data_IF_832692819731
#
_entry.id   IF_832692819731
#
_cell.length_a   1.000
_cell.length_b   1.000
_cell.length_c   1.000
_cell.angle_alpha   90.00
_cell.angle_beta   90.00
_cell.angle_gamma   90.00
#
_symmetry.space_group_name_H-M   'P 1'
#
loop_
_entity.id
_entity.type
_entity.pdbx_description
1 polymer ?
#
# COMPACT_ATOMS: atom_id res chain seq x y z
N UNK A 1 -10.99 6.02 20.49
CA UNK A 1 -9.63 5.17 20.95
C UNK A 1 -8.80 5.71 20.99
N UNK A 2 -7.88 5.61 21.61
CA UNK A 2 -6.34 6.66 21.56
C UNK A 2 -6.13 6.48 20.08
N UNK A 3 -5.62 7.66 19.77
CA UNK A 3 -5.37 7.65 18.30
C UNK A 3 -3.81 6.98 18.24
N UNK A 4 -2.64 6.66 18.98
CA UNK A 4 -1.66 6.19 19.05
C UNK A 4 -2.32 4.51 18.75
N UNK A 5 -3.07 4.39 19.34
CA UNK A 5 -3.39 2.68 19.51
C UNK A 5 -4.68 2.32 17.94
N UNK A 6 -5.08 3.47 17.53
CA UNK A 6 -5.76 3.39 16.27
C UNK A 6 -4.95 3.21 14.86
N UNK A 7 -3.68 3.95 14.99
CA UNK A 7 -2.26 3.88 14.06
C UNK A 7 -1.71 3.32 14.10
N UNK A 8 -1.47 2.37 15.29
CA UNK A 8 -0.76 0.95 15.71
C UNK A 8 -1.40 -0.12 14.84
N UNK A 9 -3.07 -0.08 15.23
CA UNK A 9 -3.87 -1.03 14.95
C UNK A 9 -3.45 -0.89 13.21
N UNK A 10 -3.97 -0.22 12.42
CA UNK A 10 -3.95 0.22 11.07
C UNK A 10 -2.96 -0.28 10.41
N UNK A 11 -1.91 0.04 11.15
CA UNK A 11 -0.44 -0.12 10.66
C UNK A 11 0.15 -1.71 10.77
N UNK A 12 -0.35 -2.09 11.57
CA UNK A 12 0.02 -3.81 12.22
C UNK A 12 0.34 -4.94 10.85
N UNK A 13 1.58 -5.20 11.05
CA UNK A 13 1.81 -6.31 10.22
C UNK A 13 0.30 -7.51 10.25
N UNK A 14 -0.29 -7.65 11.46
CA UNK A 14 -1.06 -8.64 11.91
C UNK A 14 -2.49 -8.33 11.55
N UNK A 15 -2.68 -7.11 10.92
CA UNK A 15 -3.98 -6.74 10.72
C UNK A 15 -4.14 -7.78 9.35
N UNK A 16 -5.42 -8.51 9.39
CA UNK A 16 -5.67 -9.66 8.40
C UNK A 16 -6.43 -8.83 7.04
N UNK A 17 -5.72 -8.41 6.70
CA UNK A 17 -5.64 -8.18 4.84
C UNK A 17 -4.77 -8.84 3.94
N UNK A 18 -3.79 -9.82 4.66
CA UNK A 18 -3.04 -10.61 3.89
C UNK A 18 -1.70 -10.09 2.87
N UNK A 19 -1.20 -9.06 3.18
CA UNK A 19 -0.37 -8.26 2.84
C UNK A 19 1.00 -8.85 2.87
N UNK A 20 1.34 -9.43 3.50
CA UNK A 20 2.75 -10.62 4.10
C UNK A 20 2.22 -11.34 2.76
N UNK A 21 1.68 -11.73 1.95
CA UNK A 21 1.52 -12.76 0.59
C UNK A 21 2.32 -11.83 -0.66
N UNK A 22 2.46 -10.91 -0.62
CA UNK A 22 2.71 -10.07 -1.63
C UNK A 22 3.91 -9.27 -1.78
N UNK A 23 5.01 -9.24 -2.71
CA UNK A 23 6.25 -8.85 -2.69
C UNK A 23 5.97 -7.69 -3.96
N UNK A 24 5.16 -7.68 -4.88
CA UNK A 24 5.29 -6.32 -5.25
C UNK A 24 6.31 -6.22 -6.53
N UNK A 25 6.54 -7.59 -7.09
CA UNK A 25 7.87 -7.54 -7.81
C UNK A 25 9.28 -7.44 -7.52
N UNK A 26 9.61 -6.98 -5.85
CA UNK A 26 10.83 -7.81 -5.12
C UNK A 26 11.63 -9.07 -5.41
N UNK A 27 10.12 -9.83 -5.12
CA UNK A 27 10.67 -11.43 -5.28
C UNK A 27 11.34 -11.68 -6.59
N UNK A 28 10.84 -11.09 -7.92
CA UNK A 28 11.59 -11.86 -9.13
C UNK A 28 13.01 -10.51 -9.47
N UNK A 29 13.05 -9.41 -8.66
CA UNK A 29 14.41 -8.40 -8.36
C UNK A 29 15.01 -9.30 -7.80
N UNK A 30 14.76 -9.99 -7.03
CA UNK A 30 16.14 -10.74 -5.90
C UNK A 30 16.40 -11.97 -7.07
N UNK A 31 15.02 -12.79 -7.73
CA UNK A 31 15.71 -13.79 -9.05
C UNK A 31 16.47 -13.35 -10.05
N UNK A 32 16.55 -12.29 -10.31
CA UNK A 32 16.94 -11.91 -11.73
C UNK A 32 18.26 -10.89 -11.43
N UNK A 33 18.37 -11.47 -9.94
CA UNK A 33 20.15 -10.68 -9.13
C UNK A 33 19.99 -8.85 -9.36
N UNK A 34 18.66 -8.33 -9.42
CA UNK A 34 18.95 -7.07 -9.54
C UNK A 34 18.91 -6.51 -8.09
N UNK A 35 18.53 -7.13 -7.13
CA UNK A 35 18.02 -6.96 -5.37
C UNK A 35 18.97 -8.08 -5.27
N UNK A 36 20.38 -7.71 -4.68
CA UNK A 36 21.36 -8.82 -4.36
C UNK A 36 22.06 -8.82 -2.77
N UNK A 37 21.98 -7.29 -2.44
CA UNK A 37 22.37 -7.21 -1.04
C UNK A 37 21.60 -6.18 -0.60
N UNK A 38 21.91 -5.37 0.34
CA UNK A 38 21.49 -4.22 1.28
C UNK A 38 21.38 -3.23 0.45
N UNK A 39 22.50 -2.70 -0.45
CA UNK A 39 22.48 -1.37 -1.25
C UNK A 39 21.71 -1.21 -2.44
N UNK A 40 21.78 -2.56 -3.13
CA UNK A 40 20.48 -2.75 -4.28
C UNK A 40 19.32 -2.49 -3.73
N UNK A 41 18.87 -3.49 -2.62
CA UNK A 41 18.04 -3.35 -1.67
C UNK A 41 17.64 -2.40 -1.57
N UNK A 42 18.13 -1.23 -0.86
CA UNK A 42 17.84 0.26 -0.67
C UNK A 42 17.76 0.87 -1.47
N UNK A 43 18.16 0.67 -3.00
CA UNK A 43 18.29 1.49 -4.24
C UNK A 43 16.43 1.01 -4.72
N UNK A 44 16.31 -0.36 -4.78
CA UNK A 44 14.66 -0.57 -4.92
C UNK A 44 13.77 -0.27 -4.41
N UNK A 45 13.90 -0.39 -3.34
CA UNK A 45 12.92 0.74 -2.48
C UNK A 45 12.17 1.93 -2.22
N UNK A 46 13.98 2.66 -2.53
CA UNK A 46 13.70 3.81 -2.61
C UNK A 46 13.56 4.42 -3.81
N UNK A 47 13.93 3.56 -4.87
CA UNK A 47 12.86 3.86 -6.04
C UNK A 47 11.56 3.66 -6.60
N UNK A 48 11.48 2.41 -5.74
CA UNK A 48 9.77 2.32 -5.74
C UNK A 48 9.22 3.90 -4.56
N UNK A 49 9.30 4.03 -3.42
CA UNK A 49 9.16 4.94 -2.66
C UNK A 49 8.38 6.31 -3.40
N UNK A 50 10.18 6.66 -4.60
CA UNK A 50 10.04 7.93 -4.91
C UNK A 50 9.65 8.27 -6.37
N UNK A 51 9.60 7.07 -7.06
CA UNK A 51 8.98 6.49 -8.68
C UNK A 51 7.77 6.51 -9.09
N UNK A 52 7.47 5.38 -7.99
CA UNK A 52 5.68 4.59 -7.77
C UNK A 52 5.15 5.28 -6.55
N UNK A 53 5.27 5.09 -5.54
CA UNK A 53 4.34 5.67 -4.46
C UNK A 53 4.30 6.96 -4.16
N UNK A 54 5.14 7.58 -4.28
CA UNK A 54 4.86 9.64 -3.81
C UNK A 54 4.06 10.14 -5.02
N UNK A 55 4.65 9.62 -6.68
CA UNK A 55 3.94 10.01 -7.20
C UNK A 55 2.45 9.57 -7.91
N UNK A 56 2.24 8.58 -7.34
CA UNK A 56 0.95 7.78 -7.52
C UNK A 56 -0.15 7.67 -6.84
N UNK A 57 0.31 6.23 -5.88
CA UNK A 57 -0.11 5.77 -5.21
C UNK A 57 -0.66 5.96 -3.60
N UNK A 58 0.40 6.84 -3.32
CA UNK A 58 0.13 7.92 -1.80
C UNK A 58 -0.61 9.10 -1.83
N UNK A 59 -0.88 10.04 -3.41
CA UNK A 59 -1.63 11.53 -3.28
C UNK A 59 -2.95 10.50 -3.40
N UNK A 60 -3.07 9.48 -4.53
CA UNK A 60 -4.31 8.60 -4.75
C UNK A 60 -5.19 8.06 -3.15
N UNK A 61 -4.55 7.58 -2.30
CA UNK A 61 -4.75 6.73 -1.20
C UNK A 61 -5.03 8.15 0.27
N UNK A 62 -3.95 9.27 -0.21
CA UNK A 62 -4.52 10.62 0.44
C UNK A 62 -6.06 11.27 0.22
N UNK A 63 -6.33 11.14 -1.25
CA UNK A 63 -7.53 11.79 -1.51
C UNK A 63 -8.70 10.44 -1.10
N UNK A 64 -8.38 9.63 -1.59
CA UNK A 64 -9.30 8.57 -0.39
C UNK A 64 -9.74 8.90 0.51
N UNK A 65 -8.84 8.64 1.55
CA UNK A 65 -8.98 9.36 3.05
C UNK A 65 -9.61 10.32 3.15
N UNK A 66 -9.11 11.89 2.49
CA UNK A 66 -9.77 12.72 2.43
C UNK A 66 -11.54 12.72 1.92
N UNK A 67 -11.78 12.47 0.94
CA UNK A 67 -12.93 11.73 0.85
C UNK A 67 -13.98 11.58 1.34
N UNK A 68 -13.07 10.38 2.07
CA UNK A 68 -13.82 9.47 3.26
C UNK A 68 -14.20 10.08 4.31
N UNK A 69 -13.36 10.89 4.89
CA UNK A 69 -13.17 11.60 6.51
C UNK A 69 -13.73 13.20 6.14
N UNK A 70 -14.49 13.27 4.85
CA UNK A 70 -15.68 14.83 4.29
C UNK A 70 -17.13 13.88 4.10
N UNK A 71 -17.17 12.94 4.03
CA UNK A 71 -18.06 12.23 3.51
C UNK A 71 -18.94 12.37 2.22
N UNK A 72 -17.82 12.73 1.55
CA UNK A 72 -18.03 12.85 -0.11
C UNK A 72 -18.07 11.31 -0.64
N UNK A 73 -18.72 10.72 -0.82
CA UNK A 73 -19.08 9.59 -1.63
C UNK A 73 -18.86 9.35 -2.70
N UNK A 74 -19.36 10.61 -3.36
CA UNK A 74 -19.16 10.74 -4.74
C UNK A 74 -17.88 10.63 -5.12
N UNK A 75 -17.19 11.97 -4.55
CA UNK A 75 -15.93 11.46 -4.91
C UNK A 75 -14.75 10.52 -4.77
N UNK A 76 -15.21 9.55 -3.36
CA UNK A 76 -14.80 8.34 -3.17
C UNK A 76 -15.03 7.55 -4.19
N UNK A 77 -16.12 7.14 -4.99
CA UNK A 77 -16.50 6.53 -5.63
C UNK A 77 -15.81 6.66 -7.03
N UNK A 78 -15.60 7.74 -7.39
CA UNK A 78 -14.61 8.25 -8.79
C UNK A 78 -13.24 8.05 -8.67
N UNK A 79 -12.59 8.10 -7.34
CA UNK A 79 -11.37 7.90 -6.95
C UNK A 79 -11.07 6.30 -6.95
N UNK A 80 -12.09 5.47 -6.19
CA UNK A 80 -12.07 4.19 -6.32
C UNK A 80 -11.94 3.93 -7.70
N UNK A 81 -13.24 4.21 -8.66
CA UNK A 81 -12.99 3.14 -10.04
C UNK A 81 -11.97 3.76 -10.93
N UNK A 82 -11.01 5.21 -10.90
CA UNK A 82 -9.53 5.42 -11.48
C UNK A 82 -8.68 4.57 -10.92
N UNK A 83 -8.44 4.46 -9.87
CA UNK A 83 -7.30 3.39 -8.60
C UNK A 83 -7.82 2.11 -9.52
N UNK A 84 -8.83 1.41 -9.61
CA UNK A 84 -8.97 0.13 -10.32
C UNK A 84 -8.78 0.12 -11.51
N UNK A 85 -9.11 1.16 -12.36
CA UNK A 85 -8.83 0.94 -13.72
C UNK A 85 -7.53 1.65 -14.16
N UNK A 86 -6.56 1.75 -13.10
CA UNK A 86 -5.03 2.04 -13.05
C UNK A 86 -3.99 0.99 -12.74
N UNK A 87 -4.60 -0.57 -12.67
CA UNK A 87 -3.80 -1.27 -12.33
C UNK A 87 -3.27 -1.80 -13.38
N UNK A 88 -1.69 -1.97 -13.54
CA UNK A 88 -1.16 -2.27 -15.11
C UNK A 88 -1.19 -3.84 -15.36
N UNK A 89 -0.84 -4.39 -13.75
CA UNK A 89 -0.13 -6.21 -13.96
C UNK A 89 -1.73 -6.75 -13.73
N UNK A 90 -1.97 -8.09 -13.83
CA UNK A 90 -2.88 -8.60 -13.17
C UNK A 90 -3.02 -8.67 -11.78
N UNK A 91 -1.43 -9.27 -11.63
CA UNK A 91 -1.42 -9.62 -9.94
C UNK A 91 -1.32 -8.07 -8.92
N UNK A 92 -0.62 -6.89 -9.35
CA UNK A 92 -1.24 -5.86 -8.26
C UNK A 92 -2.69 -5.66 -8.52
N UNK A 93 -3.33 -5.64 -9.60
CA UNK A 93 -5.19 -5.60 -9.37
C UNK A 93 -5.33 -6.44 -8.60
N UNK A 94 -5.08 -7.93 -8.78
CA UNK A 94 -5.54 -9.00 -7.82
C UNK A 94 -4.97 -8.67 -6.35
N UNK A 95 -4.14 -8.22 -6.11
CA UNK A 95 -4.06 -7.90 -4.40
C UNK A 95 -4.27 -6.99 -3.99
N UNK A 96 -4.45 -5.92 -4.66
CA UNK A 96 -5.65 -5.17 -4.29
C UNK A 96 -6.95 -5.35 -4.37
N UNK A 97 -7.47 -6.00 -4.82
CA UNK A 97 -8.98 -6.72 -4.68
C UNK A 97 -8.84 -7.45 -3.60
N UNK A 98 -7.92 -8.81 -3.47
CA UNK A 98 -8.16 -9.02 -2.17
C UNK A 98 -7.46 -8.36 -0.86
N UNK A 99 -6.81 -7.42 -0.64
CA UNK A 99 -6.90 -6.99 0.24
C UNK A 99 -8.21 -6.17 0.76
N UNK A 100 -8.39 -5.06 -0.14
CA UNK A 100 -9.91 -4.54 -0.41
C UNK A 100 -11.07 -5.42 0.15
N UNK A 101 -10.93 -6.79 -0.35
CA UNK A 101 -11.90 -7.51 0.33
C UNK A 101 -11.63 -7.98 1.53
N UNK A 102 -10.32 -8.56 2.07
CA UNK A 102 -10.43 -8.79 3.76
C UNK A 102 -10.35 -7.45 4.30
N UNK A 103 -10.06 -6.21 3.71
CA UNK A 103 -10.46 -4.97 4.96
C UNK A 103 -12.47 -4.98 5.26
N UNK A 104 -12.84 -4.85 3.61
CA UNK A 104 -14.17 -4.82 3.90
C UNK A 104 -15.33 -5.78 4.59
N UNK A 105 -14.58 -7.80 5.21
CA UNK A 105 -14.88 -8.32 5.75
C UNK A 105 -14.41 -7.75 7.35
N UNK A 106 -13.33 -7.29 7.23
CA UNK A 106 -12.93 -6.75 8.56
C UNK A 106 -13.50 -5.73 9.69
N UNK A 107 -13.95 -4.72 8.48
CA UNK A 107 -15.02 -3.52 8.58
C UNK A 107 -16.27 -3.97 8.85
N UNK A 108 -17.02 -4.52 8.40
CA UNK A 108 -17.97 -5.45 8.57
C UNK A 108 -18.60 -6.17 9.89
N UNK A 109 -17.50 -6.44 10.31
CA UNK A 109 -17.70 -7.16 11.55
C UNK A 109 -17.03 -6.12 12.88
N UNK A 110 -16.83 -4.91 12.75
CA UNK A 110 -16.50 -4.32 13.38
C UNK A 110 -17.62 -2.74 13.85
N UNK A 111 -17.93 -2.72 14.93
CA UNK A 111 -18.66 -1.53 15.31
C UNK A 111 -18.74 -0.06 14.85
N UNK A 112 -16.88 0.28 14.85
CA UNK A 112 -16.59 1.55 14.53
C UNK A 112 -17.14 1.92 13.24
N UNK A 113 -17.91 1.18 12.19
CA UNK A 113 -18.35 1.24 10.82
C UNK A 113 -19.55 1.95 11.12
N UNK A 114 -19.36 3.44 10.56
CA UNK A 114 -21.05 3.64 10.92
C UNK A 114 -21.80 3.10 9.72
N UNK A 115 -23.30 4.05 9.32
CA UNK A 115 -24.25 3.33 8.24
C UNK A 115 -24.08 4.13 7.32
N UNK A 116 -23.59 5.44 7.05
CA UNK A 116 -23.15 5.88 5.75
C UNK A 116 -22.02 5.61 4.99
N UNK A 117 -20.91 4.83 5.62
CA UNK A 117 -19.85 4.01 5.54
C UNK A 117 -19.83 2.67 4.68
N UNK A 118 -20.94 2.15 5.68
CA UNK A 118 -21.87 0.46 4.96
C UNK A 118 -22.51 0.83 4.47
N UNK A 119 -23.11 1.52 3.85
CA UNK A 119 -24.47 1.60 2.58
C UNK A 119 -23.06 1.68 1.11
N UNK A 120 -22.20 2.67 1.14
CA UNK A 120 -21.54 3.00 0.39
C UNK A 120 -20.67 1.76 0.01
N UNK A 121 -19.90 1.24 0.90
CA UNK A 121 -19.29 -0.08 0.96
C UNK A 121 -20.26 -1.39 0.70
N UNK A 122 -21.10 -1.03 0.80
CA UNK A 122 -22.04 -2.11 0.10
C UNK A 122 -22.25 -2.16 -1.55
N UNK A 123 -22.57 -0.98 -1.93
CA UNK A 123 -22.49 -0.57 -3.45
C UNK A 123 -21.43 -0.28 -4.28
N UNK A 124 -20.13 -0.78 -3.39
CA UNK A 124 -19.26 -0.82 -4.39
C UNK A 124 -18.69 -2.50 -4.35
N UNK A 125 -19.25 -2.92 -5.71
CA UNK A 125 -19.15 -4.38 -5.72
C UNK A 125 -17.61 -4.98 -5.64
N UNK A 126 -16.80 -4.41 -6.11
CA UNK A 126 -15.40 -4.67 -5.64
C UNK A 126 -14.75 -3.97 -5.10
N UNK A 127 -13.99 -4.14 -3.63
CA UNK A 127 -13.73 -2.86 -2.91
C UNK A 127 -12.27 -3.47 -3.11
N UNK A 128 -11.33 -2.45 -3.10
CA UNK A 128 -9.74 -2.36 -3.52
C UNK A 128 -8.97 -1.89 -1.72
N UNK A 129 -7.72 -1.95 -1.72
CA UNK A 129 -7.47 -1.51 -0.46
C UNK A 129 -6.73 0.10 -0.46
N UNK A 130 -6.65 0.86 -0.67
CA UNK A 130 -6.55 2.01 -0.99
C UNK A 130 -8.67 2.24 -0.46
N UNK A 131 -9.72 2.31 -1.05
CA UNK A 131 -10.67 2.21 -0.18
C UNK A 131 -10.82 1.93 0.69
N UNK A 132 -11.29 0.28 0.91
CA UNK A 132 -10.52 -0.26 2.59
C UNK A 132 -10.21 0.59 3.07
N UNK A 133 -8.90 1.12 3.19
CA UNK A 133 -8.29 1.70 3.88
C UNK A 133 -8.63 3.00 4.83
N UNK A 134 -9.10 3.33 3.19
CA UNK A 134 -9.84 5.24 3.54
C UNK A 134 -11.11 4.95 4.91
N UNK A 135 -11.89 4.20 4.52
CA UNK A 135 -12.58 3.67 5.35
C UNK A 135 -12.86 3.11 6.96
N UNK A 136 -11.32 2.56 7.15
CA UNK A 136 -10.78 1.92 7.94
C UNK A 136 -10.48 3.10 8.77
N UNK A 137 -9.73 3.96 8.25
CA UNK A 137 -9.09 5.01 8.78
C UNK A 137 -10.35 6.09 9.48
N UNK A 138 -11.36 5.86 8.42
CA UNK A 138 -12.82 7.04 9.17
C UNK A 138 -12.92 6.55 10.27
N UNK A 139 -13.42 5.07 10.10
CA UNK A 139 -14.34 4.38 10.98
C UNK A 139 -13.09 4.18 12.35
N UNK A 140 -11.73 4.52 11.94
CA UNK A 140 -10.97 4.46 13.38
C UNK A 140 -10.70 5.56 14.18
N UNK A 141 -11.53 6.82 13.49
CA UNK A 141 -10.91 8.38 13.25
C UNK A 141 -9.46 9.10 13.55
N UNK A 142 -8.87 8.08 12.42
CA UNK A 142 -7.57 9.05 11.84
C UNK A 142 -7.49 9.23 10.83
N UNK A 143 -6.59 10.78 11.24
CA UNK A 143 -6.78 11.57 10.15
C UNK A 143 -5.99 11.53 9.15
N UNK A 144 -6.42 11.74 7.42
CA UNK A 144 -6.03 11.57 6.15
C UNK A 144 -4.23 11.09 6.06
N UNK A 145 -3.71 12.32 7.24
CA UNK A 145 -2.10 12.51 6.96
C UNK A 145 -1.40 11.42 7.57
N UNK A 146 -1.83 10.99 8.87
CA UNK A 146 -1.66 9.88 9.28
C UNK A 146 -2.17 8.71 8.91
N UNK A 147 -3.25 8.33 8.26
CA UNK A 147 -3.71 7.08 7.74
C UNK A 147 -2.28 7.19 6.41
N UNK A 148 -2.22 7.87 5.94
CA UNK A 148 -1.22 7.68 4.83
C UNK A 148 -0.11 7.72 5.45
N UNK A 149 0.79 7.86 6.49
CA UNK A 149 1.78 7.45 7.16
C UNK A 149 2.18 6.49 7.80
N UNK A 150 0.84 5.88 8.10
CA UNK A 150 0.86 4.23 8.74
C UNK A 150 0.67 2.98 7.22
N UNK A 151 -0.04 3.83 6.13
CA UNK A 151 -0.07 2.78 4.90
C UNK A 151 1.60 2.97 4.84
N UNK A 152 1.89 3.88 4.33
CA UNK A 152 3.95 4.15 3.78
C UNK A 152 4.85 3.15 4.92
N UNK A 153 4.36 3.45 6.01
CA UNK A 153 4.58 2.13 7.12
C UNK A 153 4.73 0.90 7.13
N UNK A 154 3.66 0.55 6.96
CA UNK A 154 3.47 -0.67 6.73
C UNK A 154 3.68 -1.61 5.08
N UNK A 155 3.76 -0.79 4.06
CA UNK A 155 4.41 -1.01 3.15
C UNK A 155 6.07 -1.41 3.34
N UNK A 156 6.43 -0.16 3.97
CA UNK A 156 7.82 -0.72 3.95
C UNK A 156 8.13 -1.72 5.25
N UNK A 157 7.61 -1.91 6.26
CA UNK A 157 7.69 -3.58 6.63
C UNK A 157 7.69 -4.62 6.13
N UNK A 158 6.57 -4.52 5.03
CA UNK A 158 5.99 -5.29 4.25
C UNK A 158 7.34 -5.68 2.83
N UNK A 159 7.99 -4.96 2.26
CA UNK A 159 9.12 -5.34 1.61
C UNK A 159 10.07 -5.24 2.34
N UNK A 160 10.72 -5.17 3.67
CA UNK A 160 11.68 -5.86 4.62
C UNK A 160 11.52 -7.33 4.90
N UNK A 161 9.85 -7.44 5.11
CA UNK A 161 9.95 -8.77 5.40
C UNK A 161 9.81 -9.97 4.08
N UNK A 162 9.88 -9.36 3.10
CA UNK A 162 9.99 -9.79 1.82
C UNK A 162 11.16 -10.41 1.50
N UNK A 163 12.26 -9.00 1.73
CA UNK A 163 13.75 -8.81 1.83
C UNK A 163 14.24 -9.92 2.84
N UNK A 164 13.69 -10.32 3.88
CA UNK A 164 14.59 -11.02 5.41
C UNK A 164 14.26 -12.89 4.32
N UNK A 165 13.29 -13.11 3.87
CA UNK A 165 12.50 -14.26 2.89
C UNK A 165 13.68 -14.62 1.90
N UNK A 166 13.69 -13.32 1.36
CA UNK A 166 14.27 -14.11 -0.43
C UNK A 166 15.23 -13.81 -0.55
N UNK A 167 16.43 -12.67 0.53
CA UNK A 167 17.65 -12.39 0.51
C UNK A 167 18.31 -13.10 1.88
N UNK A 168 19.80 -13.89 2.12
CA UNK A 168 20.39 -13.65 3.51
C UNK A 168 20.45 -12.64 4.56
N UNK A 169 19.27 -11.51 4.63
CA UNK A 169 19.41 -10.46 4.99
C UNK A 169 18.98 -10.78 6.92
N UNK A 170 20.01 -10.32 7.45
CA UNK A 170 19.53 -10.39 9.00
C UNK A 170 18.93 -9.71 9.62
N UNK A 171 17.89 -9.93 10.62
CA UNK A 171 17.35 -8.61 11.28
C UNK A 171 17.55 -7.32 11.54
N UNK A 172 19.19 -7.53 12.07
CA UNK A 172 19.61 -5.96 12.32
C UNK A 172 20.11 -5.49 11.19
N UNK A 173 20.49 -5.86 10.04
CA UNK A 173 20.09 -5.33 8.68
C UNK A 173 19.24 -5.03 8.01
N UNK A 174 18.19 -5.45 8.37
CA UNK A 174 16.98 -4.50 7.86
C UNK A 174 16.51 -3.78 8.49
N UNK A 175 16.64 -3.76 9.83
CA UNK A 175 16.46 -2.32 11.01
C UNK A 175 17.34 -1.54 10.85
N UNK A 176 18.59 -1.35 9.78
CA UNK A 176 19.46 -0.85 9.77
C UNK A 176 18.71 0.05 7.94
N UNK A 177 18.46 -0.97 7.49
CA UNK A 177 17.63 -0.29 6.48
C UNK A 177 16.65 0.20 6.13
N UNK A 178 15.79 -0.08 6.96
CA UNK A 178 14.76 1.08 7.57
C UNK A 178 15.00 2.29 8.17
N UNK A 179 15.90 2.50 8.74
CA UNK A 179 16.52 3.83 9.29
C UNK A 179 17.12 4.85 8.22
N UNK A 180 17.93 4.02 7.50
CA UNK A 180 18.34 4.52 5.88
C UNK A 180 17.18 5.27 5.46
N UNK A 181 15.92 4.64 4.97
CA UNK A 181 15.12 4.72 4.06
C UNK A 181 14.12 5.98 4.89
N UNK A 182 14.00 5.73 6.50
CA UNK A 182 13.58 6.69 6.85
C UNK A 182 12.89 8.35 6.17
N UNK A 183 14.45 8.85 5.57
CA UNK A 183 14.18 10.23 5.13
C UNK A 183 13.33 10.29 4.04
N UNK A 184 13.46 8.64 3.43
CA UNK A 184 12.79 8.94 1.64
C UNK A 184 11.06 8.38 2.18
N UNK A 185 10.72 7.56 3.14
CA UNK A 185 9.22 8.07 3.79
C UNK A 185 9.05 9.31 4.00
N UNK A 186 9.60 10.14 4.37
CA UNK A 186 9.13 11.28 4.72
C UNK A 186 9.07 11.88 3.39
N UNK A 187 9.70 12.03 2.96
CA UNK A 187 9.96 12.48 1.33
C UNK A 187 8.83 11.97 0.64
N UNK A 188 8.31 11.11 0.40
CA UNK A 188 7.27 10.48 -0.22
C UNK A 188 6.06 11.04 0.37
N UNK A 189 5.78 10.78 1.52
CA UNK A 189 4.98 11.19 2.01
C UNK A 189 4.67 12.93 1.32
N UNK A 190 5.44 14.01 1.93
CA UNK A 190 5.98 15.24 1.62
C UNK A 190 5.01 15.37 -0.16
N UNK A 191 5.93 14.48 -0.69
CA UNK A 191 5.56 14.62 -2.40
C UNK A 191 4.31 14.91 -2.52
N UNK A 192 4.15 13.33 -2.38
CA UNK A 192 2.43 13.14 -1.98
C UNK A 192 1.25 13.97 -1.53
N UNK A 193 1.47 14.60 -0.55
CA UNK A 193 0.72 15.60 -0.41
C UNK A 193 0.59 16.92 -1.14
N UNK A 194 1.92 17.26 -1.51
CA UNK A 194 2.00 18.41 -2.38
C UNK A 194 1.82 18.42 -3.60
N UNK A 195 1.30 17.06 -4.69
CA UNK A 195 1.17 16.86 -5.82
C UNK A 195 -0.11 17.57 -6.15
N UNK A 196 0.16 18.47 -7.22
CA UNK A 196 -1.50 18.63 -7.78
C UNK A 196 -2.24 17.18 -8.47
N UNK A 197 -3.21 17.01 -7.86
CA UNK A 197 -4.05 15.52 -8.16
C UNK A 197 -4.31 15.58 -9.84
N UNK A 198 -3.85 16.65 -10.57
CA UNK A 198 -3.95 16.39 -12.17
C UNK A 198 -2.61 16.33 -12.70
N UNK A 199 -1.88 16.06 -11.57
CA UNK A 199 -0.31 15.48 -11.90
C UNK A 199 -0.23 14.26 -11.58
N UNK A 200 -0.90 13.78 -10.88
CA UNK A 200 -1.17 12.65 -10.48
C UNK A 200 -0.78 11.51 -11.65
N UNK A 201 0.63 10.45 -11.40
CA UNK A 201 1.10 9.45 -12.09
C UNK A 201 2.48 9.01 -11.72
N UNK A 202 2.55 7.81 -12.71
CA UNK A 202 4.17 7.09 -12.08
C UNK A 202 4.37 6.46 -13.65
N UNK A 203 5.89 6.07 -13.74
CA UNK A 203 6.32 5.09 -14.90
C UNK A 203 7.37 4.70 -14.36
N UNK A 204 6.70 3.71 -13.40
CA UNK A 204 7.52 2.61 -13.03
C UNK A 204 8.06 1.32 -13.63
N UNK A 205 8.91 1.57 -15.16
CA UNK A 205 8.72 0.58 -15.74
C UNK A 205 9.74 -0.32 -15.10
N UNK A 206 10.55 -0.37 -14.54
CA UNK A 206 11.40 -1.72 -13.85
C UNK A 206 9.75 -2.42 -13.35
N UNK A 207 9.61 -1.59 -12.30
CA UNK A 207 8.24 -2.55 -11.49
C UNK A 207 7.51 -3.10 -12.62
N UNK A 208 7.12 -2.19 -13.35
CA UNK A 208 6.09 -2.48 -14.20
C UNK A 208 6.45 -4.31 -14.83
N UNK A 209 7.58 -4.32 -15.43
CA UNK A 209 8.21 -5.08 -16.16
C UNK A 209 8.81 -6.67 -14.75
N UNK A 210 9.48 -6.06 -13.69
CA UNK A 210 9.35 -7.10 -12.46
C UNK A 210 7.95 -7.77 -12.36
N UNK A 211 7.07 -6.87 -12.05
CA UNK A 211 5.54 -7.82 -11.93
C UNK A 211 4.87 -8.75 -13.21
N UNK A 212 5.12 -8.18 -14.02
CA UNK A 212 4.53 -8.94 -15.50
C UNK A 212 5.83 -10.06 -15.44
N UNK A 213 6.77 -10.19 -15.29
CA UNK A 213 7.89 -11.35 -15.26
C UNK A 213 7.65 -12.49 -14.03
N UNK A 214 7.13 -11.80 -12.71
CA UNK A 214 6.92 -12.65 -12.19
C UNK A 214 5.87 -13.50 -11.91
N UNK A 215 4.69 -13.03 -12.60
CA UNK A 215 3.32 -13.82 -13.21
C UNK A 215 4.02 -15.20 -14.46
N UNK A 216 5.06 -15.21 -14.37
CA UNK A 216 6.12 -16.48 -15.25
C UNK A 216 6.86 -17.33 -14.34
N UNK A 217 7.35 -16.43 -13.15
CA UNK A 217 8.12 -16.97 -12.28
C UNK A 217 7.73 -18.66 -12.16
N UNK A 218 9.09 -19.86 -12.11
CA UNK A 218 8.82 -21.38 -11.82
C UNK A 218 8.48 -21.08 -10.27
N UNK A 219 9.96 -20.82 -9.37
CA UNK A 219 9.53 -20.99 -8.08
C UNK A 219 9.28 -20.00 -7.39
N UNK A 220 7.72 -19.65 -6.55
CA UNK A 220 7.28 -18.84 -5.45
C UNK A 220 6.71 -19.02 -4.73
N UNK A 221 7.34 -17.84 -3.66
CA UNK A 221 7.26 -17.73 -2.55
C UNK A 221 6.06 -16.97 -1.92
N UNK A 222 6.06 -15.88 -3.08
CA UNK A 222 4.87 -14.85 -2.73
C UNK A 222 3.80 -15.05 -4.21
N UNK A 223 2.14 -14.37 -3.36
CA UNK A 223 1.43 -14.55 -4.94
C UNK A 223 1.41 -13.25 -5.40
N UNK A 224 2.56 -11.87 -5.24
CA UNK A 224 3.27 -10.89 -5.74
C UNK A 224 1.56 -9.98 -5.99
#
# INVERSE_FOLDING_TARGET
>A
MNAAWALLRLASPQLPIGGYSYSQGLEMAVEQSTVHDSASAARWIGDQLLLNLARFEAPLLLAHCTAAAQNDWAALLQLSEAHRASRETRELHLESRQMGYSLQQLLNGLPEMDQPARDFLQRVGEPHLALGWALAARAWQIGPQDALAAWLWSWLENQLAVLMKTLPLGQQAAQRLTSELLPLLQNAQQHATALNPDHIGSAPFGLALASMNHERQYSRLFRS
#
